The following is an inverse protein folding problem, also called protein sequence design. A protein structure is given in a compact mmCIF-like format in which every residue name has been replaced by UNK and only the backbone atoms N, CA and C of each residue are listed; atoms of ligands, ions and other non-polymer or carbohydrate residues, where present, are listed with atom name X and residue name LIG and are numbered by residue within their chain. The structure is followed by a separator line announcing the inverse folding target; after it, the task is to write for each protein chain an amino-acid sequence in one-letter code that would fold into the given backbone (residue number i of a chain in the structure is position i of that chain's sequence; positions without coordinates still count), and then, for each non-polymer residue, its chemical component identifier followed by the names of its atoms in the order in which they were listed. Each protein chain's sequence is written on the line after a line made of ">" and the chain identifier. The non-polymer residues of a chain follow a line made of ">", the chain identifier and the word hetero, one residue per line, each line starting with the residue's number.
data_IF_756128878772
#
_entry.id   IF_756128878772
#
_cell.length_a   1.000
_cell.length_b   1.000
_cell.length_c   1.000
_cell.angle_alpha   90.00
_cell.angle_beta   90.00
_cell.angle_gamma   90.00
#
_symmetry.space_group_name_H-M   'P 1'
#
loop_
_entity.id
_entity.type
_entity.pdbx_description
1 polymer ?
#
# COMPACT_ATOMS: atom_id res chain seq x y z
N UNK A 1 25.10 -6.22 -6.40
CA UNK A 1 24.05 -6.76 -5.34
C UNK A 1 23.27 -5.34 -5.26
N UNK A 2 22.00 -4.77 -5.82
CA UNK A 2 21.11 -3.91 -5.33
C UNK A 2 20.34 -4.30 -3.91
N UNK A 3 20.88 -3.72 -2.60
CA UNK A 3 20.27 -3.97 -1.50
C UNK A 3 18.63 -3.74 -2.17
N UNK A 4 17.74 -4.06 -1.97
CA UNK A 4 16.16 -3.58 -1.81
C UNK A 4 15.52 -3.74 -1.37
N UNK A 5 15.04 -2.55 0.18
CA UNK A 5 13.77 -2.46 0.47
C UNK A 5 12.47 -3.28 0.75
N UNK A 6 12.42 -3.94 1.80
CA UNK A 6 10.90 -4.28 1.20
C UNK A 6 10.08 -3.83 2.38
N UNK A 7 8.36 -3.58 1.20
CA UNK A 7 7.53 -3.24 1.14
C UNK A 7 7.02 -3.56 2.97
N UNK A 8 6.72 -2.73 3.51
CA UNK A 8 5.90 -2.27 4.89
C UNK A 8 4.69 -1.51 4.79
N UNK A 9 3.30 -2.21 4.94
CA UNK A 9 2.41 -1.35 5.02
C UNK A 9 2.30 -0.49 5.93
N UNK A 10 2.11 0.96 5.90
CA UNK A 10 2.06 1.91 6.71
C UNK A 10 0.60 2.35 7.16
N UNK A 11 -0.25 1.54 6.84
CA UNK A 11 -1.72 1.20 7.20
C UNK A 11 -2.06 2.97 6.62
N UNK A 12 -1.70 3.31 5.63
CA UNK A 12 -2.43 4.82 4.92
C UNK A 12 -3.76 4.36 4.55
N UNK A 13 -4.25 3.13 4.27
CA UNK A 13 -5.04 3.13 3.74
C UNK A 13 -5.62 2.90 2.41
N UNK A 14 -4.37 3.54 1.57
CA UNK A 14 -4.40 3.75 -0.16
C UNK A 14 -4.92 2.15 -0.80
N UNK A 15 -3.97 1.14 -0.27
CA UNK A 15 -4.60 0.17 -0.89
C UNK A 15 -5.98 -0.50 -0.80
N UNK A 16 -6.28 -0.56 0.70
CA UNK A 16 -7.59 -0.87 0.99
C UNK A 16 -8.66 -0.03 0.52
N UNK A 17 -8.56 0.88 -0.14
CA UNK A 17 -9.48 1.76 -1.02
C UNK A 17 -9.30 1.47 -2.48
N UNK A 18 -8.37 1.39 -2.74
CA UNK A 18 -8.07 0.77 -4.14
C UNK A 18 -8.38 -0.70 -4.48
N UNK A 19 -7.23 -1.57 -4.11
CA UNK A 19 -7.80 -3.26 -3.89
C UNK A 19 -8.48 -3.79 -3.52
N UNK A 20 -9.41 -2.90 -2.17
CA UNK A 20 -9.45 -3.32 -1.08
C UNK A 20 -11.18 -3.38 -2.09
N UNK A 21 -11.70 -2.76 -3.18
CA UNK A 21 -13.23 -2.81 -3.41
C UNK A 21 -13.08 -4.45 -4.38
N UNK A 22 -12.25 -5.28 -4.34
CA UNK A 22 -12.26 -6.33 -4.64
C UNK A 22 -12.64 -7.37 -3.67
N UNK A 23 -12.25 -6.90 -2.76
CA UNK A 23 -12.57 -7.83 -1.03
C UNK A 23 -14.31 -7.64 -0.79
N UNK A 24 -14.25 -8.48 -0.57
CA UNK A 24 -15.96 -9.33 -0.25
C UNK A 24 -16.78 -10.12 1.00
N UNK A 25 -16.97 -9.49 2.08
CA UNK A 25 -17.52 -10.78 2.96
C UNK A 25 -18.08 -11.56 2.03
N UNK A 26 -18.25 -12.75 1.72
CA UNK A 26 -18.89 -14.21 0.81
C UNK A 26 -19.95 -14.58 2.04
N UNK A 27 -19.49 -14.75 3.53
CA UNK A 27 -20.61 -15.17 4.43
C UNK A 27 -19.69 -15.14 5.74
N UNK A 28 -20.89 -15.30 6.59
CA UNK A 28 -20.10 -14.94 7.96
C UNK A 28 -20.26 -16.41 8.67
N UNK A 29 -19.29 -17.05 9.67
CA UNK A 29 -20.14 -17.48 10.85
C UNK A 29 -20.40 -17.24 11.53
N UNK A 30 -19.63 -15.76 12.15
CA UNK A 30 -20.09 -15.00 13.46
C UNK A 30 -19.88 -13.66 13.37
N UNK A 31 -20.29 -13.29 14.30
CA UNK A 31 -20.11 -11.84 13.79
C UNK A 31 -18.26 -11.10 13.94
N UNK A 32 -17.42 -12.09 14.12
CA UNK A 32 -15.95 -11.81 13.80
C UNK A 32 -15.14 -12.58 13.21
N UNK A 33 -15.72 -13.34 12.27
CA UNK A 33 -15.61 -14.67 11.51
C UNK A 33 -15.98 -14.40 10.41
N UNK A 34 -15.42 -14.03 9.45
CA UNK A 34 -15.73 -14.29 7.53
C UNK A 34 -15.17 -14.91 6.03
N UNK A 35 -15.61 -15.63 5.74
CA UNK A 35 -14.94 -15.90 4.61
C UNK A 35 -15.18 -14.87 3.50
N UNK A 36 -13.73 -14.63 3.41
CA UNK A 36 -13.70 -13.46 1.91
C UNK A 36 -13.24 -13.97 0.76
N UNK A 37 -13.84 -13.09 0.22
CA UNK A 37 -13.52 -13.53 -1.63
C UNK A 37 -12.31 -12.22 -2.30
N UNK A 38 -11.37 -12.40 -2.54
CA UNK A 38 -10.95 -11.80 -3.49
C UNK A 38 -11.44 -11.63 -4.62
N UNK A 39 -12.59 -10.99 -5.17
CA UNK A 39 -12.85 -10.81 -6.94
C UNK A 39 -11.66 -11.23 -7.85
N UNK A 40 -10.54 -10.37 -7.45
CA UNK A 40 -9.24 -10.71 -8.71
C UNK A 40 -8.77 -12.03 -8.86
N UNK A 41 -8.42 -12.71 -7.29
CA UNK A 41 -7.80 -14.10 -8.01
C UNK A 41 -9.12 -15.29 -7.83
N UNK A 42 -10.37 -14.59 -6.92
CA UNK A 42 -11.41 -16.26 -7.14
C UNK A 42 -10.89 -16.53 -5.37
N UNK A 43 -9.69 -16.33 -4.86
CA UNK A 43 -9.15 -16.85 -3.60
C UNK A 43 -10.63 -16.89 -2.30
N UNK A 44 -10.58 -17.74 -1.83
CA UNK A 44 -11.56 -17.53 -0.41
C UNK A 44 -10.96 -18.05 0.65
N UNK A 45 -10.69 -16.88 1.32
CA UNK A 45 -9.97 -16.92 2.63
C UNK A 45 -10.89 -16.65 3.95
N UNK A 46 -10.60 -18.07 5.06
CA UNK A 46 -11.25 -17.60 6.47
C UNK A 46 -10.56 -16.53 7.56
N UNK A 47 -10.98 -15.38 7.06
CA UNK A 47 -10.63 -14.64 8.39
C UNK A 47 -11.44 -14.06 9.45
N UNK A 48 -10.41 -13.65 10.44
CA UNK A 48 -10.66 -13.04 11.96
C UNK A 48 -10.84 -11.62 12.46
N UNK A 49 -11.68 -11.36 13.04
CA UNK A 49 -11.40 -9.62 12.94
C UNK A 49 -10.72 -9.84 14.45
N UNK A 50 -9.49 -9.11 14.47
CA UNK A 50 -8.51 -8.96 15.54
C UNK A 50 -9.13 -8.33 16.73
N UNK A 51 -9.01 -9.04 17.86
CA UNK A 51 -9.71 -9.21 19.41
C UNK A 51 -9.89 -7.46 19.14
N UNK A 52 -9.03 -6.53 19.56
CA UNK A 52 -8.58 -4.76 19.80
C UNK A 52 -9.58 -4.31 18.90
N UNK A 53 -9.63 -4.67 17.76
CA UNK A 53 -10.54 -3.87 16.44
C UNK A 53 -11.86 -4.39 16.57
N UNK A 54 -12.41 -5.54 17.15
CA UNK A 54 -14.13 -5.95 17.14
C UNK A 54 -14.81 -4.58 17.03
N UNK A 55 -15.13 -3.63 17.75
CA UNK A 55 -15.69 -2.36 18.31
C UNK A 55 -15.17 -1.82 17.24
N UNK A 56 -14.39 -1.21 17.29
CA UNK A 56 -14.57 -0.45 15.61
C UNK A 56 -14.79 -0.99 14.56
N UNK A 57 -14.87 -2.55 13.97
CA UNK A 57 -15.09 -3.06 13.02
C UNK A 57 -16.57 -2.98 12.97
N UNK A 58 -17.56 -2.78 14.02
CA UNK A 58 -19.45 -2.51 14.25
C UNK A 58 -19.81 -1.29 14.25
N UNK A 59 -18.52 -0.01 13.59
CA UNK A 59 -18.84 0.76 13.42
C UNK A 59 -19.05 0.89 11.38
N UNK A 60 -19.17 -0.08 10.53
CA UNK A 60 -19.53 0.20 9.27
C UNK A 60 -18.19 0.33 8.58
N UNK A 61 -17.90 0.00 7.61
CA UNK A 61 -16.81 0.11 6.31
C UNK A 61 -16.62 1.41 5.71
N UNK A 62 -15.64 2.03 5.03
CA UNK A 62 -15.64 3.06 4.81
C UNK A 62 -16.53 3.00 3.16
N UNK A 63 -17.34 3.81 2.24
CA UNK A 63 -18.10 3.21 1.30
C UNK A 63 -16.71 3.47 0.38
N UNK A 64 -16.86 2.42 -0.52
CA UNK A 64 -16.37 2.18 -1.66
C UNK A 64 -15.27 1.42 -1.36
N UNK A 65 -14.42 1.23 -0.02
CA UNK A 65 -12.93 0.80 0.49
C UNK A 65 -13.38 -0.75 0.84
N UNK A 66 -12.35 -1.64 1.04
CA UNK A 66 -12.29 -2.52 1.90
C UNK A 66 -13.70 -2.63 3.11
N UNK A 67 -14.33 -3.94 2.60
CA UNK A 67 -15.12 -4.00 4.04
C UNK A 67 -14.48 -3.98 5.84
N UNK A 68 -13.12 -4.70 5.71
CA UNK A 68 -12.67 -4.45 7.28
C UNK A 68 -11.42 -3.37 6.96
N UNK A 69 -11.82 -2.05 6.55
CA UNK A 69 -11.07 -0.75 6.33
C UNK A 69 -11.95 -0.03 7.44
N UNK A 70 -11.78 0.59 8.25
CA UNK A 70 -12.51 1.49 9.29
C UNK A 70 -11.14 2.87 9.54
N UNK A 71 -11.74 4.31 9.63
CA UNK A 71 -11.04 5.34 10.36
C UNK A 71 -11.11 6.01 11.44
N UNK A 72 -10.08 5.87 11.66
CA UNK A 72 -9.34 5.79 13.54
C UNK A 72 -9.15 4.58 14.10
N UNK A 73 -8.96 4.42 15.21
CA UNK A 73 -7.59 3.99 16.30
C UNK A 73 -6.38 4.75 15.93
N UNK A 74 -5.07 4.10 16.39
CA UNK A 74 -4.14 4.09 16.48
C UNK A 74 -3.42 4.75 15.28
N UNK A 75 -4.15 5.11 13.85
CA UNK A 75 -3.48 5.42 12.97
C UNK A 75 -4.61 6.11 12.21
N UNK A 76 -4.27 6.60 10.88
CA UNK A 76 -5.64 6.93 10.46
C UNK A 76 -6.17 6.36 9.54
N UNK A 77 -6.30 5.58 9.30
CA UNK A 77 -6.59 3.90 9.34
C UNK A 77 -6.34 2.72 9.71
N UNK A 78 -7.15 2.06 9.91
CA UNK A 78 -7.22 0.73 10.73
C UNK A 78 -7.67 -0.30 10.17
N UNK A 79 -7.01 -1.38 9.22
CA UNK A 79 -7.56 -2.78 9.03
C UNK A 79 -7.79 -3.78 10.26
N UNK A 80 -9.01 -3.82 10.29
CA UNK A 80 -9.64 -4.80 11.03
C UNK A 80 -9.15 -6.33 11.53
N UNK A 81 -8.38 -7.05 10.19
CA UNK A 81 -7.98 -8.30 10.04
C UNK A 81 -6.67 -8.00 9.51
N UNK A 82 -5.93 -6.85 10.18
CA UNK A 82 -4.49 -6.75 9.58
C UNK A 82 -3.45 -8.26 9.22
N UNK A 83 -4.08 -8.93 10.86
CA UNK A 83 -2.67 -10.09 10.90
C UNK A 83 -3.07 -11.44 9.80
N UNK A 84 -4.21 -11.22 9.52
CA UNK A 84 -5.11 -12.26 8.86
C UNK A 84 -5.76 -12.23 7.32
N UNK A 85 -4.92 -10.89 6.79
CA UNK A 85 -5.01 -9.99 5.19
C UNK A 85 -5.16 -11.40 3.98
N UNK A 86 -5.77 -11.63 3.50
CA UNK A 86 -6.04 -12.30 2.30
C UNK A 86 -4.48 -12.42 1.47
N UNK A 87 -3.82 -13.10 0.50
CA UNK A 87 -2.51 -13.11 0.18
C UNK A 87 -2.94 -11.94 -0.86
N UNK A 88 -3.66 -11.76 -1.57
CA UNK A 88 -3.16 -10.51 -2.34
C UNK A 88 -3.01 -8.74 -1.90
N UNK A 89 -3.78 -9.45 -0.64
CA UNK A 89 -3.51 -7.88 0.35
C UNK A 89 -2.21 -8.19 1.01
N UNK A 90 -1.79 -8.86 1.11
CA UNK A 90 0.00 -9.65 1.27
C UNK A 90 0.86 -8.68 0.55
N UNK A 91 0.71 -9.64 -0.72
CA UNK A 91 2.07 -9.25 -1.75
C UNK A 91 1.24 -7.97 -2.51
N UNK A 92 -0.01 -7.03 -2.30
CA UNK A 92 -0.42 -5.90 -3.09
C UNK A 92 0.90 -4.69 -2.54
N UNK A 93 1.56 -4.03 -3.42
CA UNK A 93 2.52 -3.11 -3.44
C UNK A 93 2.17 -1.83 -3.66
N UNK A 94 0.97 -1.00 -2.89
CA UNK A 94 1.00 -0.11 -3.19
C UNK A 94 2.01 1.16 -3.62
N UNK A 95 3.32 0.82 -3.02
CA UNK A 95 4.25 1.88 -3.52
C UNK A 95 5.24 0.68 -3.86
N UNK A 96 5.99 0.85 -5.36
CA UNK A 96 7.23 0.08 -5.63
C UNK A 96 8.49 0.75 -5.91
N UNK A 97 8.74 1.90 -5.31
CA UNK A 97 9.63 2.32 -5.06
C UNK A 97 9.86 3.46 -4.28
N UNK A 98 11.11 3.73 -3.04
CA UNK A 98 11.04 5.01 -2.56
C UNK A 98 12.28 5.58 -3.01
N UNK A 99 11.72 6.82 -2.38
CA UNK A 99 12.96 8.13 -2.91
C UNK A 99 13.49 8.76 -1.79
N UNK A 100 14.96 8.84 -1.27
CA UNK A 100 14.94 9.76 -0.03
C UNK A 100 15.72 10.52 -1.01
N UNK A 101 15.53 11.93 0.06
CA UNK A 101 16.35 13.30 -0.64
C UNK A 101 17.54 13.38 0.22
N UNK A 102 18.37 14.18 0.37
CA UNK A 102 19.81 14.75 0.27
C UNK A 102 19.72 14.76 1.95
N UNK A 103 18.97 14.85 2.36
CA UNK A 103 18.92 15.25 4.05
C UNK A 103 18.68 13.60 5.12
N UNK A 104 18.08 12.60 3.69
CA UNK A 104 18.01 11.30 4.46
C UNK A 104 16.92 11.07 4.56
N UNK A 105 15.87 11.54 4.70
CA UNK A 105 14.39 11.68 5.03
C UNK A 105 13.28 11.31 3.32
N UNK A 106 12.36 10.34 3.55
CA UNK A 106 10.95 9.96 2.19
C UNK A 106 11.08 11.41 1.38
N UNK A 107 11.75 11.92 0.17
CA UNK A 107 11.19 13.30 -0.53
C UNK A 107 10.04 12.25 -0.86
N UNK A 108 9.71 11.22 -1.74
CA UNK A 108 8.99 10.80 -1.91
C UNK A 108 8.85 9.14 -2.77
N UNK A 109 7.51 8.76 -3.14
CA UNK A 109 7.27 7.39 -3.87
C UNK A 109 7.16 7.49 -5.26
N UNK A 110 7.10 6.11 -5.74
CA UNK A 110 6.41 5.56 -6.70
C UNK A 110 5.59 4.48 -6.58
N UNK A 111 4.50 5.00 -7.51
CA UNK A 111 3.36 3.70 -7.35
C UNK A 111 2.94 3.12 -8.64
N UNK A 112 2.40 1.99 -8.44
CA UNK A 112 1.80 1.40 -9.82
C UNK A 112 3.14 0.71 -10.47
N UNK A 113 2.68 1.47 -12.06
CA UNK A 113 4.09 0.89 -12.91
C UNK A 113 5.07 2.43 -12.68
N UNK A 114 4.25 3.86 -12.53
CA UNK A 114 5.81 4.92 -12.64
C UNK A 114 5.22 6.14 -12.60
N UNK A 115 3.83 6.13 -11.50
CA UNK A 115 3.73 7.46 -11.10
C UNK A 115 4.28 7.84 -9.73
N UNK A 116 5.03 8.91 -9.71
CA UNK A 116 5.49 9.90 -8.56
C UNK A 116 5.03 10.22 -7.82
N UNK A 117 4.92 10.14 -6.51
CA UNK A 117 3.99 11.33 -5.80
C UNK A 117 4.93 11.59 -4.77
N UNK A 118 4.77 12.86 -4.37
CA UNK A 118 5.77 13.66 -4.07
C UNK A 118 5.18 15.40 -3.48
N UNK A 119 5.78 15.61 -2.56
CA UNK A 119 5.73 16.99 -1.70
C UNK A 119 7.02 18.03 -2.81
N UNK A 120 7.46 17.50 -2.87
CA UNK A 120 9.59 17.90 -3.51
C UNK A 120 9.18 18.16 -4.78
N UNK A 121 9.50 20.11 -5.07
CA UNK A 121 9.00 20.55 -6.13
C UNK A 121 10.27 19.92 -6.76
N UNK A 122 11.78 20.22 -6.32
CA UNK A 122 12.85 19.41 -7.25
C UNK A 122 12.67 18.38 -7.72
N UNK A 123 12.33 17.43 -6.36
CA UNK A 123 12.02 16.01 -6.94
C UNK A 123 11.19 15.85 -8.26
N UNK A 124 10.19 16.56 -8.19
CA UNK A 124 8.75 16.20 -9.12
C UNK A 124 9.41 17.31 -10.71
N UNK A 125 10.70 17.89 -10.66
CA UNK A 125 11.27 18.51 -11.98
C UNK A 125 11.85 17.82 -12.25
N UNK A 126 12.57 16.54 -11.06
CA UNK A 126 13.62 15.45 -12.03
C UNK A 126 12.70 14.67 -12.69
N UNK A 127 11.99 14.18 -12.21
CA UNK A 127 11.35 13.26 -12.27
C UNK A 127 10.74 12.99 -14.02
N UNK A 128 10.31 14.46 -14.43
CA UNK A 128 9.94 15.11 -15.72
C UNK A 128 10.66 14.81 -17.13
N UNK A 129 12.18 14.75 -16.19
CA UNK A 129 13.31 14.67 -17.17
C UNK A 129 13.07 13.30 -17.75
N UNK A 130 12.82 12.06 -16.76
CA UNK A 130 12.86 10.49 -16.99
C UNK A 130 11.82 10.20 -18.13
N UNK A 131 12.55 9.63 -19.12
CA UNK A 131 12.03 8.68 -20.31
C UNK A 131 10.62 7.96 -19.95
N UNK A 132 10.07 8.23 -20.97
CA UNK A 132 8.76 7.33 -20.55
C UNK A 132 9.38 5.84 -20.69
N UNK A 133 9.06 4.90 -19.65
CA UNK A 133 9.44 3.37 -19.88
C UNK A 133 11.17 3.02 -19.43
N UNK A 134 11.70 3.76 -18.93
CA UNK A 134 13.29 4.06 -18.23
C UNK A 134 13.13 3.12 -17.31
N UNK A 135 14.52 2.37 -17.45
CA UNK A 135 14.71 1.49 -16.26
C UNK A 135 14.74 1.75 -14.83
N UNK A 136 14.83 1.01 -13.95
CA UNK A 136 15.34 1.94 -12.59
C UNK A 136 16.83 2.04 -12.60
N UNK A 137 17.65 1.41 -12.93
CA UNK A 137 19.27 1.75 -13.29
C UNK A 137 19.12 3.05 -13.98
N UNK A 138 18.56 3.82 -15.16
CA UNK A 138 18.35 5.13 -15.26
C UNK A 138 17.68 6.55 -14.43
N UNK A 139 16.65 5.77 -13.67
CA UNK A 139 15.77 6.64 -12.53
C UNK A 139 16.95 6.74 -11.25
N UNK A 140 17.91 5.78 -11.20
CA UNK A 140 19.07 6.18 -10.11
C UNK A 140 19.63 7.11 -10.60
N UNK A 141 20.29 6.86 -11.39
CA UNK A 141 21.85 7.48 -12.72
C UNK A 141 21.06 8.99 -12.25
N UNK A 142 19.97 9.10 -12.44
CA UNK A 142 19.25 10.87 -12.96
C UNK A 142 19.12 11.55 -11.91
N UNK A 143 18.29 10.67 -10.64
CA UNK A 143 17.96 11.08 -9.68
C UNK A 143 19.64 10.82 -8.67
N UNK A 144 20.09 10.14 -8.46
CA UNK A 144 21.90 10.20 -8.30
C UNK A 144 22.51 11.57 -8.27
N UNK A 145 22.67 11.77 -9.48
CA UNK A 145 23.33 13.25 -9.92
C UNK A 145 22.68 14.43 -8.78
N UNK A 146 21.60 14.17 -8.20
CA UNK A 146 20.93 15.56 -7.13
C UNK A 146 20.87 15.12 -6.39
N UNK A 147 21.54 13.68 -5.81
CA UNK A 147 21.65 13.28 -4.12
C UNK A 147 20.17 12.78 -3.89
N UNK A 148 19.51 12.52 -4.84
CA UNK A 148 18.50 11.49 -4.49
C UNK A 148 18.76 10.08 -4.94
N UNK A 149 18.44 9.29 -3.67
CA UNK A 149 18.17 7.80 -3.88
C UNK A 149 17.15 7.26 -4.29
N UNK A 150 16.92 6.32 -5.16
CA UNK A 150 16.30 5.73 -5.48
C UNK A 150 15.66 4.15 -5.01
N UNK A 151 14.90 3.41 -4.21
CA UNK A 151 14.99 1.89 -3.97
C UNK A 151 14.10 1.54 -4.60
N UNK A 152 14.02 0.29 -5.45
CA UNK A 152 12.73 -0.14 -5.65
C UNK A 152 12.20 -1.09 -4.12
N UNK A 153 10.90 -1.25 -4.26
CA UNK A 153 10.45 -2.26 -2.79
C UNK A 153 10.11 -3.47 -3.31
N UNK A 154 11.02 -4.58 -2.95
CA UNK A 154 10.46 -5.95 -3.04
C UNK A 154 9.21 -6.48 -2.23
#
# INVERSE_FOLDING_TARGET
>A
MSIMATFVCTRCGKCCMSLGRHIRIERSISPVQHYVRDAISGEVTLVSIHPDNRALFSEGALEGGCPFLRKGGDAPFTCTIYGMRPRICREFRCRTMVITGPDGEEAGYVKGRRTLVTSDPVLEALWQKIPPGAGDGVIREILGRNSYHAEPLT
#
